data_IF_649439491878
#
_entry.id   IF_649439491878
#
_cell.length_a   1.000
_cell.length_b   1.000
_cell.length_c   1.000
_cell.angle_alpha   90.00
_cell.angle_beta   90.00
_cell.angle_gamma   90.00
#
_symmetry.space_group_name_H-M   'P 1'
#
loop_
_entity.id
_entity.type
_entity.pdbx_description
1 polymer ?
#
# COMPACT_ATOMS: atom_id res chain seq x y z
N UNK A 1 -21.86 -11.22 -30.08
CA UNK A 1 -21.19 -10.09 -28.90
C UNK A 1 -20.96 -9.24 -29.53
N UNK A 2 -21.49 -7.99 -30.02
CA UNK A 2 -20.69 -6.57 -30.57
C UNK A 2 -19.19 -5.77 -29.48
N UNK A 3 -18.36 -5.83 -30.74
CA UNK A 3 -16.86 -5.48 -30.37
C UNK A 3 -16.92 -4.39 -28.41
N UNK A 4 -18.23 -3.54 -28.87
CA UNK A 4 -17.77 -2.40 -27.77
C UNK A 4 -18.44 -3.18 -26.72
N UNK A 5 -19.34 -4.33 -26.90
CA UNK A 5 -19.44 -4.89 -25.37
C UNK A 5 -18.61 -5.85 -24.93
N UNK A 6 -17.96 -6.37 -25.75
CA UNK A 6 -16.54 -7.20 -24.99
C UNK A 6 -15.45 -6.47 -25.02
N UNK A 7 -14.96 -5.39 -25.33
CA UNK A 7 -14.35 -4.10 -24.61
C UNK A 7 -14.32 -3.49 -23.34
N UNK A 8 -15.83 -3.19 -23.11
CA UNK A 8 -16.46 -2.94 -22.09
C UNK A 8 -16.12 -3.74 -21.00
N UNK A 9 -16.43 -5.37 -21.14
CA UNK A 9 -16.22 -6.36 -20.26
C UNK A 9 -14.69 -6.56 -20.01
N UNK A 10 -13.47 -5.91 -21.01
CA UNK A 10 -12.34 -6.28 -20.88
C UNK A 10 -12.04 -5.25 -20.02
N UNK A 11 -12.58 -4.13 -20.33
CA UNK A 11 -12.20 -2.70 -19.24
C UNK A 11 -12.96 -2.41 -18.13
N UNK A 12 -13.71 -3.61 -17.98
CA UNK A 12 -14.30 -3.57 -15.89
C UNK A 12 -13.66 -4.18 -15.57
N UNK A 13 -12.68 -5.19 -15.80
CA UNK A 13 -11.52 -5.69 -15.05
C UNK A 13 -10.17 -4.78 -14.55
N UNK A 14 -9.69 -5.46 -13.77
CA UNK A 14 -8.37 -4.46 -13.60
C UNK A 14 -7.16 -4.64 -14.63
N UNK A 15 -7.21 -5.59 -15.28
CA UNK A 15 -5.98 -5.78 -16.11
C UNK A 15 -5.29 -5.00 -16.89
N UNK A 16 -5.49 -4.39 -17.72
CA UNK A 16 -5.81 -3.23 -18.76
C UNK A 16 -4.61 -2.12 -17.82
N UNK A 17 -5.25 -2.10 -16.35
CA UNK A 17 -4.24 -1.00 -15.90
C UNK A 17 -2.89 -1.92 -15.42
N UNK A 18 -3.05 -2.59 -14.53
CA UNK A 18 -1.58 -3.78 -14.74
C UNK A 18 -0.94 -3.82 -15.76
N UNK A 19 -1.39 -4.03 -16.76
CA UNK A 19 -0.59 -3.88 -17.78
C UNK A 19 0.24 -2.77 -18.56
N UNK A 20 -0.66 -1.57 -18.41
CA UNK A 20 -0.48 -0.02 -18.44
C UNK A 20 0.73 -0.01 -17.49
N UNK A 21 0.38 0.28 -16.24
CA UNK A 21 1.71 0.29 -15.67
C UNK A 21 2.84 -0.55 -15.80
N UNK A 22 2.69 -2.18 -16.13
CA UNK A 22 3.71 -2.69 -16.42
C UNK A 22 4.72 -1.89 -17.96
N UNK A 23 3.81 -1.62 -18.72
CA UNK A 23 4.35 -0.98 -20.03
C UNK A 23 5.15 0.28 -19.96
N UNK A 24 4.27 0.63 -18.82
CA UNK A 24 5.21 2.35 -18.55
C UNK A 24 6.76 2.18 -17.95
N UNK A 25 6.17 1.52 -16.86
CA UNK A 25 7.48 1.14 -16.28
C UNK A 25 9.02 1.01 -16.43
N UNK A 26 8.64 -0.16 -17.70
CA UNK A 26 9.18 -0.69 -18.58
C UNK A 26 9.76 -0.01 -19.73
N UNK A 27 9.34 1.67 -20.04
CA UNK A 27 9.70 2.21 -21.16
C UNK A 27 10.42 3.60 -19.86
N UNK A 28 10.09 3.20 -19.35
CA UNK A 28 11.05 4.43 -18.18
C UNK A 28 11.86 4.14 -17.69
N UNK A 29 12.34 2.84 -17.69
CA UNK A 29 13.27 2.35 -17.25
C UNK A 29 14.56 3.08 -17.22
N UNK A 30 15.06 3.21 -17.87
CA UNK A 30 16.71 4.15 -18.37
C UNK A 30 16.52 5.63 -17.61
N UNK A 31 15.41 6.15 -17.20
CA UNK A 31 14.89 7.37 -17.02
C UNK A 31 14.80 7.58 -15.11
N UNK A 32 14.26 6.29 -14.75
CA UNK A 32 14.12 6.32 -13.58
C UNK A 32 14.52 5.09 -12.74
N UNK A 33 15.05 3.93 -13.47
CA UNK A 33 15.64 2.86 -12.65
C UNK A 33 14.99 2.00 -11.92
N UNK A 34 13.07 2.13 -12.40
CA UNK A 34 12.72 1.02 -11.79
C UNK A 34 12.38 0.07 -12.77
N UNK A 35 12.19 -1.26 -12.85
CA UNK A 35 12.20 -2.70 -13.35
C UNK A 35 10.80 -3.28 -12.98
N UNK A 36 10.24 -4.06 -13.50
CA UNK A 36 9.21 -5.10 -13.32
C UNK A 36 9.65 -6.26 -12.73
N UNK A 37 10.05 -6.63 -11.39
CA UNK A 37 10.93 -8.06 -10.93
C UNK A 37 9.52 -9.13 -11.86
N UNK A 38 8.73 -8.93 -10.89
CA UNK A 38 7.24 -10.17 -11.18
C UNK A 38 6.11 -9.37 -11.50
N UNK A 39 5.11 -10.13 -11.87
CA UNK A 39 3.72 -9.82 -12.26
C UNK A 39 2.77 -10.97 -11.93
N UNK A 40 1.28 -10.96 -11.17
CA UNK A 40 0.61 -11.55 -10.44
C UNK A 40 1.06 -12.84 -10.14
N UNK A 41 2.43 -12.09 -9.08
CA UNK A 41 3.02 -13.10 -8.08
C UNK A 41 1.81 -14.13 -7.38
N UNK A 42 2.01 -14.66 -6.82
CA UNK A 42 1.67 -15.64 -5.72
C UNK A 42 2.18 -15.67 -4.90
N UNK A 43 1.12 -15.22 -3.36
CA UNK A 43 2.26 -15.04 -2.15
C UNK A 43 1.61 -16.17 -1.19
N UNK A 44 2.13 -16.58 -0.27
CA UNK A 44 0.96 -17.03 0.77
C UNK A 44 1.95 -16.49 2.42
N UNK A 45 1.28 -16.42 3.43
CA UNK A 45 1.64 -15.95 4.90
C UNK A 45 1.60 -17.28 5.23
N UNK A 46 2.74 -17.61 5.97
CA UNK A 46 2.77 -19.11 6.74
C UNK A 46 2.13 -18.65 7.90
N UNK A 47 1.85 -17.70 8.27
CA UNK A 47 2.11 -17.56 9.80
C UNK A 47 0.01 -17.27 10.09
N UNK A 48 -0.76 -17.11 9.15
CA UNK A 48 -1.81 -16.86 9.30
C UNK A 48 -2.64 -17.94 8.28
N UNK A 49 -1.58 -18.23 7.30
CA UNK A 49 -2.56 -19.06 6.20
C UNK A 49 -3.30 -18.69 5.08
N UNK A 50 -3.30 -17.37 5.17
CA UNK A 50 -3.44 -16.69 4.02
C UNK A 50 -2.92 -16.40 2.42
N UNK A 51 -3.78 -16.50 1.40
CA UNK A 51 -2.47 -16.85 0.05
C UNK A 51 -3.64 -15.86 -0.87
N UNK A 52 -2.93 -15.36 -1.72
CA UNK A 52 -3.49 -14.11 -2.56
C UNK A 52 -2.30 -14.42 -4.44
N UNK A 53 -2.68 -12.93 -5.04
CA UNK A 53 -1.50 -12.57 -6.18
C UNK A 53 -1.16 -11.24 -5.45
N UNK A 54 -0.13 -11.06 -5.74
CA UNK A 54 0.04 -9.03 -5.94
C UNK A 54 0.32 -9.03 -7.36
N UNK A 55 -0.10 -7.38 -7.78
CA UNK A 55 0.03 -7.28 -9.70
C UNK A 55 1.18 -7.17 -9.85
N UNK A 56 1.94 -6.68 -9.08
CA UNK A 56 3.53 -6.11 -9.75
C UNK A 56 4.03 -6.16 -8.39
N UNK A 57 5.60 -6.86 -8.54
CA UNK A 57 6.84 -6.19 -7.47
C UNK A 57 7.77 -5.74 -8.34
N UNK A 58 8.29 -4.29 -8.00
CA UNK A 58 8.95 -3.61 -8.50
C UNK A 58 10.87 -3.75 -7.44
N UNK A 59 11.64 -3.47 -8.70
CA UNK A 59 12.35 -3.30 -8.47
C UNK A 59 13.19 -2.09 -8.58
N UNK A 60 13.85 -1.38 -7.35
CA UNK A 60 15.02 -0.07 -8.19
C UNK A 60 16.23 -0.88 -8.49
N UNK A 61 16.89 0.30 -9.59
CA UNK A 61 18.18 -0.59 -10.25
C UNK A 61 19.98 -0.87 -9.37
N UNK A 62 19.58 -0.53 -8.10
CA UNK A 62 20.25 -0.75 -6.95
C UNK A 62 20.01 -2.10 -6.21
N UNK A 63 18.93 -2.76 -6.66
CA UNK A 63 18.45 -3.84 -6.26
C UNK A 63 17.93 -3.95 -4.27
N UNK A 64 18.03 -2.51 -3.89
CA UNK A 64 17.91 -2.05 -2.37
C UNK A 64 16.45 -1.92 -1.97
N UNK A 65 15.19 -1.99 -2.73
CA UNK A 65 14.37 -1.40 -2.70
C UNK A 65 13.59 -2.32 -3.80
N UNK A 66 12.34 -2.23 -2.99
CA UNK A 66 11.23 -2.95 -3.38
C UNK A 66 9.54 -2.48 -3.00
N UNK A 67 9.00 -2.77 -4.21
CA UNK A 67 8.19 -2.18 -4.50
C UNK A 67 6.87 -3.22 -4.53
N UNK A 68 5.65 -3.21 -3.64
CA UNK A 68 4.90 -4.73 -3.85
C UNK A 68 3.65 -3.59 -4.23
N UNK A 69 3.24 -3.58 -5.47
CA UNK A 69 2.23 -3.33 -6.20
C UNK A 69 0.67 -3.69 -5.96
N UNK A 70 -0.24 -3.07 -5.94
CA UNK A 70 -1.72 -3.37 -6.19
C UNK A 70 -2.61 -2.30 -6.68
N UNK A 71 -2.80 -2.80 -7.78
CA UNK A 71 -3.43 -1.88 -8.90
C UNK A 71 -4.93 -1.98 -8.76
N UNK A 72 -5.42 -0.77 -8.56
CA UNK A 72 -7.18 -0.85 -8.00
C UNK A 72 -7.72 0.40 -9.12
N UNK A 73 -8.46 0.03 -10.05
CA UNK A 73 -8.73 0.59 -11.35
C UNK A 73 -10.52 0.83 -10.87
N UNK A 74 -10.71 1.98 -10.89
CA UNK A 74 -11.67 3.06 -10.20
C UNK A 74 -12.44 3.71 -11.44
N UNK A 75 -13.70 3.48 -11.21
CA UNK A 75 -14.87 4.37 -12.20
C UNK A 75 -15.45 5.05 -11.63
N UNK A 76 -15.53 6.27 -12.23
CA UNK A 76 -16.05 7.30 -11.73
C UNK A 76 -16.81 7.36 -10.59
N UNK A 77 -15.29 7.61 -9.38
CA UNK A 77 -15.61 7.89 -8.11
C UNK A 77 -14.53 8.30 -7.33
N UNK A 78 -14.36 9.21 -6.51
CA UNK A 78 -13.01 9.79 -5.75
C UNK A 78 -12.96 8.96 -4.72
N UNK A 79 -11.49 8.82 -3.95
CA UNK A 79 -11.24 8.40 -2.69
C UNK A 79 -11.00 9.96 -2.04
N UNK A 80 -11.75 9.80 -1.30
CA UNK A 80 -11.36 11.15 0.06
C UNK A 80 -11.53 10.91 0.97
N UNK A 81 -9.67 11.48 1.14
CA UNK A 81 -9.13 11.23 2.99
C UNK A 81 -9.27 12.30 3.89
N UNK A 82 -9.65 11.71 4.55
CA UNK A 82 -10.13 13.19 5.91
C UNK A 82 -9.08 13.51 6.83
N UNK A 83 -8.41 14.41 6.60
CA UNK A 83 -7.03 15.46 7.16
C UNK A 83 -8.30 16.10 8.26
N UNK A 84 -8.05 15.95 9.71
CA UNK A 84 -8.06 16.97 10.48
C UNK A 84 -6.76 17.98 10.52
N UNK A 85 -7.63 19.43 10.82
CA UNK A 85 -6.74 20.46 10.48
C UNK A 85 -5.43 20.84 11.17
N UNK A 86 -5.99 20.32 12.64
CA UNK A 86 -4.79 19.87 13.80
C UNK A 86 -3.54 19.31 13.63
N UNK A 87 -3.24 18.78 12.38
CA UNK A 87 -2.01 18.09 11.91
C UNK A 87 -1.60 18.63 10.97
N UNK A 88 -0.26 18.38 11.37
CA UNK A 88 0.50 18.82 9.87
C UNK A 88 0.08 18.85 8.30
N UNK A 89 0.29 19.36 7.55
CA UNK A 89 -0.48 19.14 6.40
C UNK A 89 0.13 18.15 4.96
N UNK A 90 1.41 18.47 5.19
CA UNK A 90 2.03 17.24 4.62
C UNK A 90 3.65 16.52 5.39
N UNK A 91 3.48 15.35 5.55
CA UNK A 91 4.61 14.69 6.15
C UNK A 91 5.51 13.62 5.12
N UNK A 92 6.35 13.78 5.62
CA UNK A 92 7.91 12.58 4.99
C UNK A 92 7.92 11.52 5.63
N UNK A 93 7.11 10.76 6.33
CA UNK A 93 6.81 9.15 6.79
C UNK A 93 5.97 8.31 5.95
N UNK A 94 6.95 7.49 5.34
CA UNK A 94 6.21 6.38 5.18
C UNK A 94 6.69 4.68 5.59
N UNK A 95 6.23 4.27 6.39
CA UNK A 95 5.92 2.80 6.88
C UNK A 95 6.38 1.85 5.86
N UNK A 96 7.93 0.51 6.04
CA UNK A 96 8.14 -0.24 5.03
C UNK A 96 8.32 -1.57 5.76
N UNK A 97 8.82 -2.72 5.09
CA UNK A 97 9.28 -3.48 5.98
C UNK A 97 10.67 -4.03 5.23
N UNK A 98 11.61 -3.99 6.41
CA UNK A 98 12.88 -4.27 6.21
C UNK A 98 13.21 -5.76 6.37
N UNK A 99 14.05 -6.41 5.92
CA UNK A 99 15.00 -7.45 5.63
C UNK A 99 16.02 -7.59 5.75
N UNK A 100 16.82 -7.56 6.90
CA UNK A 100 18.31 -7.34 6.74
C UNK A 100 19.19 -8.73 7.41
N UNK A 101 20.27 -8.93 7.11
CA UNK A 101 20.73 -9.77 7.72
C UNK A 101 22.25 -9.37 7.52
N UNK A 102 22.86 -9.72 8.50
CA UNK A 102 24.61 -9.31 8.78
C UNK A 102 25.42 -10.17 9.17
N UNK A 103 26.70 -10.03 8.96
CA UNK A 103 27.68 -10.87 9.37
C UNK A 103 27.99 -11.39 10.72
N UNK A 104 27.15 -11.30 11.67
CA UNK A 104 27.02 -12.32 12.95
C UNK A 104 26.22 -12.63 13.41
N UNK A 105 24.75 -13.52 12.21
CA UNK A 105 23.92 -13.93 12.77
C UNK A 105 23.01 -12.59 13.33
N UNK A 106 23.09 -11.25 12.95
CA UNK A 106 22.08 -10.48 13.46
C UNK A 106 21.07 -10.48 12.12
N UNK A 107 19.85 -10.49 12.69
CA UNK A 107 18.28 -10.21 11.64
C UNK A 107 17.71 -9.79 11.74
N UNK A 108 16.70 -8.70 11.06
CA UNK A 108 15.94 -7.82 11.54
C UNK A 108 15.11 -8.19 10.38
N UNK A 109 13.69 -8.04 10.71
CA UNK A 109 12.51 -8.31 10.13
C UNK A 109 11.49 -7.76 11.01
N UNK A 110 11.37 -6.41 10.37
CA UNK A 110 9.96 -5.70 10.82
C UNK A 110 9.73 -4.17 10.07
N UNK A 111 8.66 -3.68 10.55
CA UNK A 111 8.30 -2.68 9.83
C UNK A 111 8.81 -1.61 10.56
N UNK A 112 9.72 -0.42 9.76
CA UNK A 112 10.17 0.91 9.96
C UNK A 112 9.56 1.81 9.71
N UNK A 113 9.69 2.82 9.98
CA UNK A 113 8.98 4.11 9.64
C UNK A 113 10.43 4.92 8.91
N UNK A 114 10.45 5.95 7.99
CA UNK A 114 11.83 6.46 7.28
C UNK A 114 10.57 7.64 6.43
N UNK A 115 11.90 8.73 6.98
CA UNK A 115 11.82 9.88 6.27
C UNK A 115 11.84 9.79 4.69
N UNK A 116 10.58 9.69 4.12
CA UNK A 116 10.94 9.21 2.33
C UNK A 116 10.20 10.70 1.93
N UNK A 117 11.17 11.34 0.93
CA UNK A 117 10.53 11.93 -0.03
C UNK A 117 9.32 11.91 -1.29
N UNK A 118 8.58 11.97 -2.04
CA UNK A 118 7.99 13.45 -1.62
C UNK A 118 7.20 13.98 -0.38
N UNK A 119 6.97 14.26 0.19
CA UNK A 119 6.38 14.83 1.44
C UNK A 119 4.78 15.01 1.25
N UNK A 120 3.98 14.43 1.50
CA UNK A 120 2.26 13.98 1.25
C UNK A 120 1.30 14.21 2.28
N UNK A 121 0.50 14.26 2.40
CA UNK A 121 -0.92 13.68 3.36
C UNK A 121 -0.96 12.64 3.83
N UNK A 122 -1.58 12.51 4.92
CA UNK A 122 -1.22 11.40 5.91
C UNK A 122 -2.87 11.05 6.01
N UNK A 123 -3.28 9.94 5.95
CA UNK A 123 -5.16 9.81 6.29
C UNK A 123 -4.68 8.31 7.10
N UNK A 124 -5.79 8.60 8.07
CA UNK A 124 -6.28 7.29 8.61
C UNK A 124 -7.65 6.62 8.21
N UNK A 125 -8.35 7.72 7.43
CA UNK A 125 -10.14 7.44 6.94
C UNK A 125 -9.89 7.77 5.35
N UNK A 126 -10.42 7.05 4.72
CA UNK A 126 -11.23 6.74 3.47
C UNK A 126 -12.29 6.84 3.11
N UNK A 127 -12.79 8.03 2.57
CA UNK A 127 -14.04 7.94 2.04
C UNK A 127 -14.38 7.25 0.42
N UNK A 128 -14.78 6.29 0.28
CA UNK A 128 -15.08 6.33 -0.88
C UNK A 128 -16.84 6.10 -1.61
N UNK A 129 -17.07 6.81 -2.52
CA UNK A 129 -18.59 6.90 -2.98
C UNK A 129 -18.97 5.64 -3.38
N UNK A 130 -20.13 5.13 -2.96
CA UNK A 130 -20.60 4.32 -3.99
C UNK A 130 -20.30 3.00 -3.54
N UNK A 131 -19.78 2.73 -1.99
CA UNK A 131 -20.04 1.25 -1.12
C UNK A 131 -20.77 1.32 -0.64
N UNK A 132 -21.04 -0.43 -0.92
CA UNK A 132 -22.32 -0.35 -0.02
C UNK A 132 -21.71 -0.62 1.73
N UNK A 133 -22.90 0.26 2.35
CA UNK A 133 -22.58 0.59 3.90
C UNK A 133 -22.27 -0.73 4.44
N UNK A 134 -23.00 -1.78 4.14
CA UNK A 134 -22.59 -3.25 4.86
C UNK A 134 -21.48 -3.84 4.73
N UNK A 135 -20.76 -3.51 3.48
CA UNK A 135 -19.78 -4.22 3.23
C UNK A 135 -18.13 -3.37 4.31
N UNK A 136 -17.43 -4.60 4.41
CA UNK A 136 -16.21 -3.91 5.20
C UNK A 136 -15.42 -3.11 4.00
N UNK A 137 -15.30 -1.68 4.16
CA UNK A 137 -14.60 -0.92 3.45
C UNK A 137 -12.76 -0.97 2.36
N UNK A 138 -13.28 -1.28 1.20
CA UNK A 138 -12.44 -1.97 0.53
C UNK A 138 -11.23 -1.43 0.24
N UNK A 139 -10.69 -0.26 0.80
CA UNK A 139 -9.56 -0.09 0.73
C UNK A 139 -8.45 -0.58 2.15
N UNK A 140 -9.01 -0.62 3.62
CA UNK A 140 -8.80 -1.05 4.33
C UNK A 140 -8.54 -2.52 4.04
N UNK A 141 -9.05 -3.23 3.27
CA UNK A 141 -9.10 -4.64 2.78
C UNK A 141 -7.87 -5.20 2.19
N UNK A 142 -8.12 -4.25 1.11
CA UNK A 142 -6.73 -4.25 -0.25
C UNK A 142 -5.30 -3.75 0.89
N UNK A 143 -5.27 -2.71 1.25
CA UNK A 143 -4.07 -2.51 2.03
C UNK A 143 -3.79 -3.47 3.35
N UNK A 144 -4.55 -4.49 4.08
CA UNK A 144 -3.85 -5.31 5.00
C UNK A 144 -3.68 -6.42 4.13
N UNK A 145 -4.95 -7.06 3.15
CA UNK A 145 -3.68 -7.57 2.39
C UNK A 145 -2.80 -7.57 1.36
N UNK A 146 -2.30 -6.32 1.30
CA UNK A 146 -0.86 -5.60 0.42
C UNK A 146 0.14 -6.20 1.91
N UNK A 147 -0.17 -5.55 3.02
CA UNK A 147 0.94 -5.63 3.89
C UNK A 147 1.64 -6.91 4.40
N UNK A 148 0.22 -7.85 3.87
CA UNK A 148 0.30 -9.38 4.40
C UNK A 148 1.30 -10.07 3.39
N UNK A 149 1.15 -10.01 2.14
CA UNK A 149 2.18 -10.07 0.99
C UNK A 149 3.02 -9.66 1.15
N UNK A 150 3.12 -8.19 1.33
CA UNK A 150 4.59 -7.47 1.60
C UNK A 150 5.70 -8.28 2.62
N UNK A 151 5.00 -8.99 3.96
CA UNK A 151 5.76 -9.73 4.37
C UNK A 151 6.19 -11.22 4.46
N UNK A 152 4.54 -11.69 3.14
CA UNK A 152 5.03 -13.36 2.81
C UNK A 152 6.03 -13.36 1.75
N UNK A 153 6.39 -12.26 0.84
CA UNK A 153 7.51 -12.02 -0.23
C UNK A 153 8.28 -11.81 0.43
N UNK A 154 8.79 -11.15 1.46
CA UNK A 154 9.77 -10.18 2.23
C UNK A 154 10.49 -11.62 2.64
N UNK A 155 9.44 -12.52 2.87
CA UNK A 155 10.30 -13.75 3.55
C UNK A 155 10.68 -15.29 2.34
N UNK A 156 9.48 -14.66 1.27
CA UNK A 156 10.61 -15.70 0.24
C UNK A 156 11.27 -15.57 -0.43
N UNK A 157 11.87 -13.82 -0.30
CA UNK A 157 13.31 -13.65 -0.83
C UNK A 157 14.27 -13.72 0.50
N UNK A 158 13.63 -13.66 1.70
CA UNK A 158 15.06 -14.33 2.70
C UNK A 158 15.22 -15.88 2.64
N UNK A 159 14.51 -16.57 2.00
CA UNK A 159 14.98 -17.92 2.18
C UNK A 159 15.80 -17.95 0.90
N UNK A 160 15.51 -17.25 0.01
CA UNK A 160 16.64 -17.62 -1.20
C UNK A 160 18.02 -16.96 -0.65
N UNK A 161 18.20 -15.76 -0.01
CA UNK A 161 19.35 -15.12 0.30
C UNK A 161 19.85 -16.09 2.00
N UNK A 162 19.64 -16.96 2.45
CA UNK A 162 19.73 -16.89 3.77
C UNK A 162 21.06 -17.63 4.12
N UNK A 163 21.85 -18.56 3.00
CA UNK A 163 22.51 -19.16 3.00
C UNK A 163 23.73 -18.10 1.79
N UNK A 164 23.76 -17.12 1.60
CA UNK A 164 24.73 -16.31 1.20
C UNK A 164 25.46 -15.66 2.30
N UNK A 165 26.89 -15.42 2.15
CA UNK A 165 27.78 -15.28 2.61
C UNK A 165 27.96 -13.86 2.93
N UNK A 166 27.02 -13.22 2.33
CA UNK A 166 26.91 -11.36 2.31
C UNK A 166 26.41 -11.06 2.92
N UNK A 167 25.91 -9.92 3.75
CA UNK A 167 25.41 -9.11 4.27
C UNK A 167 24.46 -8.47 2.81
N UNK A 168 22.58 -8.89 3.29
CA UNK A 168 21.99 -8.07 2.99
C UNK A 168 20.71 -7.37 3.21
N UNK A 169 19.98 -6.16 2.66
CA UNK A 169 19.56 -5.34 3.38
C UNK A 169 18.30 -5.17 1.90
N UNK A 170 17.00 -5.41 2.47
CA UNK A 170 16.12 -5.09 1.16
C UNK A 170 14.92 -4.50 2.00
N UNK A 171 14.28 -3.33 1.41
CA UNK A 171 13.57 -2.57 1.91
C UNK A 171 12.18 -3.06 0.94
N UNK A 172 11.14 -3.07 1.78
CA UNK A 172 9.79 -3.49 0.79
C UNK A 172 8.28 -2.04 1.32
N UNK A 173 7.95 -1.64 0.11
CA UNK A 173 7.06 -0.34 0.31
C UNK A 173 5.60 -0.92 -0.41
N UNK A 174 4.75 -1.50 0.47
CA UNK A 174 3.38 -1.76 0.01
C UNK A 174 2.49 -0.24 -0.77
N UNK A 175 2.26 -0.33 -1.95
CA UNK A 175 1.91 0.53 -3.22
C UNK A 175 0.85 0.66 -3.38
N UNK A 176 -0.72 1.24 -3.16
CA UNK A 176 -1.67 0.62 -3.77
C UNK A 176 -1.49 2.01 -5.21
N UNK A 177 -1.71 1.85 -6.49
CA UNK A 177 -1.59 2.31 -7.80
C UNK A 177 -2.89 2.30 -8.29
N UNK A 178 -3.35 3.54 -8.50
CA UNK A 178 -5.25 3.70 -8.56
C UNK A 178 -5.34 4.57 -9.93
N UNK A 179 -6.36 4.47 -10.66
CA UNK A 179 -7.41 5.41 -11.74
C UNK A 179 -8.12 6.28 -10.53
N UNK A 180 -7.97 6.07 -9.26
CA UNK A 180 -9.00 6.86 -8.65
C UNK A 180 -8.22 8.25 -8.69
N UNK A 181 -9.39 9.51 -8.58
CA UNK A 181 -8.99 10.95 -7.89
C UNK A 181 -9.10 11.19 -6.91
N UNK A 182 -7.67 10.84 -6.28
CA UNK A 182 -7.76 11.33 -4.76
C UNK A 182 -7.47 13.17 -3.88
N UNK A 183 -8.33 13.31 -3.36
CA UNK A 183 -9.06 14.20 -2.84
C UNK A 183 -8.55 13.93 -1.27
N UNK A 184 -8.29 15.29 -0.79
CA UNK A 184 -8.05 15.78 0.86
C UNK A 184 -8.75 16.83 1.21
N UNK A 185 -9.92 16.16 2.32
CA UNK A 185 -10.92 16.85 3.20
C UNK A 185 -10.13 17.37 4.24
N UNK A 186 -10.19 18.36 4.14
CA UNK A 186 -9.69 19.47 5.39
C UNK A 186 -10.31 19.73 6.27
N UNK A 187 -10.41 19.70 7.33
CA UNK A 187 -11.68 20.13 8.39
C UNK A 187 -10.94 20.16 9.84
N UNK A 188 -12.31 21.24 10.69
CA UNK A 188 -11.73 21.24 12.34
C UNK A 188 -12.51 20.08 12.36
N UNK A 189 -12.27 19.51 13.68
CA UNK A 189 -12.73 18.52 14.50
C UNK A 189 -13.89 19.43 15.05
N UNK A 190 -14.25 20.93 15.63
CA UNK A 190 -15.44 21.37 15.97
C UNK A 190 -16.17 21.80 15.05
N UNK A 191 -15.93 21.47 14.00
CA UNK A 191 -17.21 21.59 12.74
C UNK A 191 -17.94 20.32 12.90
N UNK A 192 -17.17 19.34 13.09
CA UNK A 192 -18.43 18.60 13.17
C UNK A 192 -19.79 18.34 14.47
N UNK A 193 -20.68 18.25 13.93
CA UNK A 193 -21.74 18.10 15.08
C UNK A 193 -21.92 16.65 15.79
N UNK A 194 -22.00 16.66 16.88
CA UNK A 194 -21.69 15.09 17.64
C UNK A 194 -23.23 15.05 17.84
N UNK A 195 -24.36 15.34 17.97
CA UNK A 195 -25.58 14.91 17.73
C UNK A 195 -26.11 14.29 16.37
N UNK A 196 -25.34 14.78 15.23
CA UNK A 196 -25.87 14.33 13.68
C UNK A 196 -24.53 13.19 13.42
N UNK A 197 -23.69 13.29 14.13
CA UNK A 197 -22.17 13.08 13.54
C UNK A 197 -21.96 13.29 12.17
N UNK A 198 -22.49 14.78 11.69
CA UNK A 198 -22.19 15.58 10.78
C UNK A 198 -20.94 16.31 10.63
N UNK A 199 -19.92 16.67 9.63
CA UNK A 199 -19.51 17.98 9.04
C UNK A 199 -20.28 19.00 8.67
N UNK A 200 -19.66 19.92 9.00
CA UNK A 200 -20.58 21.69 8.46
C UNK A 200 -19.76 22.06 7.45
N UNK A 201 -18.04 22.04 7.77
CA UNK A 201 -17.37 22.65 6.85
C UNK A 201 -16.12 21.99 6.46
N UNK A 202 -15.91 22.18 5.32
CA UNK A 202 -14.60 21.26 5.00
C UNK A 202 -13.87 22.16 3.79
N UNK A 203 -12.77 21.69 3.38
CA UNK A 203 -11.99 22.41 1.97
C UNK A 203 -11.40 21.14 1.19
N UNK A 204 -12.05 20.59 0.30
CA UNK A 204 -10.94 19.42 -0.84
C UNK A 204 -10.02 20.36 -1.42
N UNK A 205 -9.23 18.99 -1.54
CA UNK A 205 -7.90 19.50 -2.65
C UNK A 205 -7.55 18.20 -3.53
N UNK A 206 -7.08 18.22 -4.44
CA UNK A 206 -6.46 17.01 -5.40
C UNK A 206 -5.04 16.86 -4.89
N UNK A 207 -4.66 15.63 -4.42
CA UNK A 207 -3.24 15.03 -4.39
C UNK A 207 -2.71 13.76 -5.05
N UNK A 208 -1.74 13.56 -5.49
CA UNK A 208 -1.38 12.65 -6.78
C UNK A 208 -0.87 11.40 -5.80
N UNK A 209 -0.67 11.61 -4.62
CA UNK A 209 -0.48 10.61 -3.37
C UNK A 209 -0.83 11.07 -1.88
N UNK A 210 -0.96 9.71 -1.72
CA UNK A 210 -1.68 10.09 -0.06
C UNK A 210 -0.96 8.76 1.13
N UNK A 211 -0.50 8.84 1.93
CA UNK A 211 0.02 7.98 3.06
C UNK A 211 -1.10 7.54 3.64
N UNK A 212 -2.07 6.08 3.17
CA UNK A 212 -3.05 5.71 3.77
C UNK A 212 -2.75 4.63 5.42
N UNK A 213 -2.57 5.49 6.50
CA UNK A 213 -2.07 4.92 7.78
C UNK A 213 -3.56 4.68 8.60
N UNK A 214 -3.22 3.41 9.06
CA UNK A 214 -4.59 3.13 10.15
C UNK A 214 -3.54 2.00 11.46
N UNK A 215 -3.76 2.53 12.94
CA UNK A 215 -3.60 1.86 13.56
C UNK A 215 -4.68 0.94 13.90
N UNK A 216 -3.92 -0.16 13.65
CA UNK A 216 -5.00 -1.36 13.87
C UNK A 216 -4.28 -2.57 14.76
N UNK A 217 -4.48 -2.48 15.82
CA UNK A 217 -4.26 -3.62 17.11
C UNK A 217 -4.64 -4.93 16.40
N UNK A 218 -3.68 -5.56 15.84
CA UNK A 218 -3.69 -7.37 15.34
C UNK A 218 -3.71 -7.82 17.19
N UNK A 219 -4.57 -8.91 17.32
CA UNK A 219 -4.14 -10.10 17.99
C UNK A 219 -3.40 -10.91 17.31
N UNK A 220 -2.13 -10.77 17.96
CA UNK A 220 -1.18 -12.02 17.34
C UNK A 220 -2.12 -13.24 18.16
N UNK A 221 -2.30 -14.32 16.79
CA UNK A 221 -2.05 -15.68 17.36
C UNK A 221 -1.08 -16.89 18.23
N UNK A 222 -1.47 -17.80 19.00
CA UNK A 222 -0.06 -17.60 19.81
C UNK A 222 0.90 -19.15 18.90
N UNK A 223 1.74 -18.75 19.46
CA UNK A 223 2.89 -19.21 19.39
C UNK A 223 4.49 -19.44 17.88
N UNK A 224 5.85 -19.25 18.03
CA UNK A 224 6.39 -19.44 19.54
C UNK A 224 7.68 -18.28 18.93
N UNK A 225 8.41 -18.05 19.73
CA UNK A 225 9.15 -16.99 19.74
C UNK A 225 8.76 -15.25 19.60
N UNK A 226 9.48 -14.53 20.98
CA UNK A 226 9.34 -12.83 20.50
C UNK A 226 7.40 -12.79 21.06
N UNK A 227 7.29 -12.43 22.24
CA UNK A 227 6.82 -11.52 23.01
C UNK A 227 7.47 -10.49 23.46
N UNK A 228 7.13 -9.53 22.34
CA UNK A 228 6.73 -8.18 22.60
C UNK A 228 5.76 -7.77 22.01
N UNK A 229 4.59 -6.73 22.65
CA UNK A 229 3.69 -5.61 22.02
C UNK A 229 3.70 -4.87 21.34
N UNK A 230 3.93 -5.41 19.70
CA UNK A 230 4.36 -4.25 18.82
C UNK A 230 2.57 -3.80 18.38
N UNK A 231 2.81 -2.49 18.92
CA UNK A 231 1.87 -2.03 17.30
C UNK A 231 2.46 -1.87 16.58
N UNK A 232 1.59 -2.47 15.37
CA UNK A 232 1.62 -2.66 14.08
C UNK A 232 1.18 -1.43 13.29
N UNK A 233 1.68 -0.34 12.77
CA UNK A 233 1.03 0.26 11.97
C UNK A 233 0.89 -0.25 10.74
N UNK A 234 -0.46 -0.24 10.15
CA UNK A 234 -0.66 -0.24 8.76
C UNK A 234 -0.56 0.98 8.14
N UNK A 235 0.69 0.84 7.18
CA UNK A 235 0.27 2.09 6.31
C UNK A 235 0.76 1.62 4.87
N UNK A 236 0.38 1.94 3.79
CA UNK A 236 0.36 1.91 2.71
C UNK A 236 0.38 2.93 2.06
N UNK A 237 1.33 3.34 0.24
CA UNK A 237 1.18 4.50 -0.07
C UNK A 237 0.14 4.29 -1.24
N UNK A 238 -0.75 5.38 -1.45
CA UNK A 238 -1.52 5.46 -2.24
C UNK A 238 -1.05 6.61 -3.51
N UNK A 239 -0.79 6.08 -4.36
CA UNK A 239 -0.51 6.70 -6.11
C UNK A 239 -1.44 6.61 -7.22
N UNK A 240 -1.70 7.99 -7.31
CA UNK A 240 -2.52 8.07 -8.52
C UNK A 240 -1.45 7.96 -9.83
N UNK A 241 -1.92 7.25 -10.77
CA UNK A 241 -1.46 7.38 -12.09
C UNK A 241 -2.21 8.45 -13.13
#
# INVERSE_FOLDING_TARGET
>A
MNDDKLQNFVNSSGFPLQIGIQNHIKKTYADQGWKVLLKEFPWRNLETGHDGFVDLVLRNQYDTLTVIVECKRVRDTNWIFLEPSTKSAERRHATFWLTYVGNENTKDFDWYDAALDPASSESEFCVVTGQDPKSKPMLERTAAELLEATEAIAFEEYQLHKNDKTDFRFLYFPVIATTAELQICTFSPDDISIEKGELQKSKFRKAPFVRFRKSLIKKMGSSLAMQQFKIKVEDCSIARL
#
